data_IF_311620947040
#
_entry.id   IF_311620947040
#
_cell.length_a   1.000
_cell.length_b   1.000
_cell.length_c   1.000
_cell.angle_alpha   90.00
_cell.angle_beta   90.00
_cell.angle_gamma   90.00
#
_symmetry.space_group_name_H-M   'P 1'
#
loop_
_entity.id
_entity.type
_entity.pdbx_description
1 polymer ?
#
# COMPACT_ATOMS: atom_id res chain seq x y z
N UNK A 1 -20.29 7.42 14.79
CA UNK A 1 -18.70 6.64 14.61
C UNK A 1 -17.48 7.72 14.32
N UNK A 2 -16.32 7.39 15.25
CA UNK A 2 -15.36 8.27 15.27
C UNK A 2 -15.47 8.61 14.14
N UNK A 3 -14.92 10.57 14.07
CA UNK A 3 -14.35 11.50 12.74
C UNK A 3 -13.05 10.55 12.25
N UNK A 4 -12.80 10.68 10.84
CA UNK A 4 -11.57 10.14 10.65
C UNK A 4 -10.54 11.54 11.09
N UNK A 5 -9.14 11.02 11.07
CA UNK A 5 -8.14 11.76 11.63
C UNK A 5 -7.89 12.76 10.22
N UNK A 6 -6.83 14.06 10.40
CA UNK A 6 -6.69 14.49 9.41
C UNK A 6 -5.83 14.31 8.68
N UNK A 7 -6.11 14.37 7.79
CA UNK A 7 -4.65 14.38 6.32
C UNK A 7 -4.56 15.36 5.54
N UNK A 8 -3.71 15.27 4.35
CA UNK A 8 -3.08 15.90 3.36
C UNK A 8 -3.68 15.61 2.07
N UNK A 9 -4.24 16.48 1.36
CA UNK A 9 -4.75 16.18 0.29
C UNK A 9 -3.19 15.85 -0.94
N UNK A 10 -3.79 15.57 -1.81
CA UNK A 10 -2.89 14.73 -2.50
C UNK A 10 -1.78 15.33 -3.10
N UNK A 11 -2.56 16.61 -3.50
CA UNK A 11 -1.56 17.84 -4.24
C UNK A 11 -0.36 18.82 -3.00
N UNK A 12 -0.96 18.05 -1.99
CA UNK A 12 0.64 18.74 -0.74
C UNK A 12 1.94 18.09 -1.42
N UNK A 13 1.60 17.01 -1.98
CA UNK A 13 2.79 15.78 -2.22
C UNK A 13 3.78 16.88 -3.69
N UNK A 14 3.29 17.28 -3.96
CA UNK A 14 3.81 18.20 -5.28
C UNK A 14 4.10 19.58 -4.67
N UNK A 15 3.51 20.18 -3.63
CA UNK A 15 3.69 21.56 -3.26
C UNK A 15 5.17 21.35 -2.07
N UNK A 16 5.07 20.19 -1.28
CA UNK A 16 5.71 19.83 -0.40
C UNK A 16 7.45 19.76 -1.48
N UNK A 17 7.33 18.82 -2.36
CA UNK A 17 8.66 18.79 -3.16
C UNK A 17 8.62 20.05 -3.73
N UNK A 18 8.01 20.84 -4.46
CA UNK A 18 8.45 22.31 -4.85
C UNK A 18 9.23 23.07 -3.75
N UNK A 19 8.28 23.01 -2.77
CA UNK A 19 9.09 23.89 -1.55
C UNK A 19 10.52 23.57 -1.21
N UNK A 20 10.58 22.57 -1.28
CA UNK A 20 12.28 22.04 -0.92
C UNK A 20 13.18 21.74 -2.18
N UNK A 21 12.89 22.41 -2.93
CA UNK A 21 13.67 22.54 -3.99
C UNK A 21 13.67 21.57 -5.30
N UNK A 22 12.60 20.79 -5.35
CA UNK A 22 11.85 20.11 -6.50
C UNK A 22 12.17 19.05 -6.78
N UNK A 23 11.71 17.94 -7.32
CA UNK A 23 11.91 16.23 -7.56
C UNK A 23 14.04 16.38 -7.54
N UNK A 24 14.56 17.02 -8.07
CA UNK A 24 16.48 16.91 -8.17
C UNK A 24 16.68 16.07 -6.39
N UNK A 25 15.89 16.92 -5.61
CA UNK A 25 16.43 16.81 -3.86
C UNK A 25 16.01 15.60 -3.48
N UNK A 26 14.82 14.75 -3.93
CA UNK A 26 14.54 13.54 -3.43
C UNK A 26 14.53 12.34 -4.32
N UNK A 27 15.54 12.46 -5.67
CA UNK A 27 15.81 11.32 -6.12
C UNK A 27 17.11 10.64 -5.60
N UNK A 28 16.64 9.44 -5.24
CA UNK A 28 17.11 8.13 -4.64
C UNK A 28 16.82 8.40 -3.36
N UNK A 29 15.87 9.33 -2.74
CA UNK A 29 15.60 8.96 -1.32
C UNK A 29 14.31 8.49 -0.86
N UNK A 30 14.48 7.35 -0.13
CA UNK A 30 13.77 6.56 1.01
C UNK A 30 12.43 7.61 1.48
N UNK A 31 11.02 7.52 1.07
CA UNK A 31 10.59 7.80 2.36
C UNK A 31 11.09 7.79 4.46
N UNK A 32 11.53 6.81 4.40
CA UNK A 32 12.18 7.19 5.87
C UNK A 32 13.31 8.08 5.55
N UNK A 33 14.47 8.45 4.82
CA UNK A 33 15.23 9.75 4.64
C UNK A 33 14.69 10.91 4.40
N UNK A 34 13.49 10.51 3.52
CA UNK A 34 12.63 12.16 3.85
C UNK A 34 12.30 12.77 4.65
N UNK A 35 11.70 11.60 5.60
CA UNK A 35 10.79 11.91 6.85
C UNK A 35 12.07 12.29 7.58
N UNK A 36 13.23 12.12 7.98
CA UNK A 36 14.20 12.53 9.08
C UNK A 36 15.04 14.23 7.88
N UNK A 37 15.00 13.63 6.82
CA UNK A 37 16.25 14.81 6.09
C UNK A 37 14.68 16.13 6.08
N UNK A 38 13.75 16.05 5.83
CA UNK A 38 13.44 17.01 5.42
C UNK A 38 11.71 18.15 6.17
N UNK A 39 11.00 16.32 7.12
CA UNK A 39 10.00 16.15 7.77
C UNK A 39 9.68 16.80 8.62
N UNK A 40 11.19 16.64 9.50
CA UNK A 40 11.44 16.19 10.77
C UNK A 40 11.86 17.53 10.96
N UNK A 41 13.18 18.05 10.39
CA UNK A 41 13.29 19.35 10.16
C UNK A 41 12.53 20.53 10.11
N UNK A 42 11.50 20.57 9.33
CA UNK A 42 10.21 21.43 8.70
C UNK A 42 9.65 21.68 10.29
N UNK A 43 9.23 20.25 10.81
CA UNK A 43 8.26 20.06 11.95
C UNK A 43 8.88 20.60 13.45
N UNK A 44 10.03 20.55 13.75
CA UNK A 44 11.00 20.81 15.06
C UNK A 44 10.22 22.33 15.38
N UNK A 45 9.94 23.78 14.73
CA UNK A 45 9.47 24.87 15.62
C UNK A 45 8.37 24.57 16.08
N UNK A 46 7.22 23.13 15.83
CA UNK A 46 6.00 23.08 16.60
C UNK A 46 6.42 21.97 17.12
N UNK A 47 7.14 20.86 16.74
CA UNK A 47 7.05 19.47 17.61
C UNK A 47 5.88 18.66 17.34
N UNK A 48 4.85 18.91 16.38
CA UNK A 48 3.85 17.85 15.89
C UNK A 48 4.11 17.29 14.87
N UNK A 49 3.13 17.00 14.52
CA UNK A 49 3.12 16.24 12.73
C UNK A 49 3.00 16.77 11.73
N UNK A 50 3.37 16.50 10.94
CA UNK A 50 3.67 17.81 9.58
C UNK A 50 2.01 17.64 8.90
N UNK A 51 1.28 17.02 9.58
CA UNK A 51 -0.40 17.70 9.03
C UNK A 51 -0.79 18.91 10.23
N UNK A 52 -0.61 18.15 11.42
CA UNK A 52 -1.09 19.87 12.32
C UNK A 52 0.24 20.71 12.03
N UNK A 53 1.47 20.17 11.76
CA UNK A 53 1.77 21.95 11.50
C UNK A 53 1.72 22.49 9.90
N UNK A 54 1.26 21.61 9.25
CA UNK A 54 0.46 22.79 7.87
C UNK A 54 -0.70 22.94 7.98
N UNK A 55 -1.40 23.03 9.24
CA UNK A 55 -3.25 23.11 9.14
C UNK A 55 -2.60 24.27 10.20
N UNK A 56 -1.69 24.59 11.09
CA UNK A 56 -1.17 25.59 11.86
C UNK A 56 -0.96 27.25 11.08
N UNK A 57 -0.37 26.68 9.42
CA UNK A 57 -0.07 27.69 8.97
C UNK A 57 -1.07 27.84 7.90
N UNK A 58 -1.94 29.46 7.72
CA UNK A 58 -2.73 29.91 7.20
C UNK A 58 -2.60 29.58 5.50
N UNK A 59 -1.53 29.96 5.01
CA UNK A 59 -0.90 29.55 3.55
C UNK A 59 -1.11 27.95 3.34
N UNK A 60 -0.98 27.03 3.81
CA UNK A 60 -1.23 25.93 3.62
C UNK A 60 -1.89 24.94 3.88
N UNK A 61 -3.05 25.64 5.01
CA UNK A 61 -4.39 25.06 5.64
C UNK A 61 -5.01 24.65 4.88
N UNK A 62 -5.35 25.03 3.58
CA UNK A 62 -6.18 24.61 2.78
C UNK A 62 -5.88 23.17 2.11
N UNK A 63 -4.81 22.71 2.28
CA UNK A 63 -4.38 20.78 2.14
C UNK A 63 -4.91 20.63 2.99
N UNK A 64 -5.19 20.66 4.13
CA UNK A 64 -5.65 19.83 5.34
C UNK A 64 -6.93 19.55 5.33
N UNK A 65 -7.74 17.99 5.21
CA UNK A 65 -8.99 17.94 5.60
C UNK A 65 -8.96 16.84 6.21
N UNK A 66 -10.13 15.89 6.81
CA UNK A 66 -10.32 14.63 6.73
C UNK A 66 -9.93 13.87 6.15
N UNK A 67 -9.14 12.40 6.68
CA UNK A 67 -8.44 11.79 5.48
C UNK A 67 -9.46 10.70 5.55
N UNK A 68 -9.44 10.04 3.92
CA UNK A 68 -10.79 9.40 3.34
C UNK A 68 -9.59 8.46 2.76
N UNK A 69 -8.46 8.45 2.66
CA UNK A 69 -7.53 7.66 1.85
C UNK A 69 -6.62 6.90 2.95
N UNK A 70 -6.09 5.84 3.37
CA UNK A 70 -4.90 5.36 4.61
C UNK A 70 -3.68 4.51 3.66
N UNK A 71 -2.64 5.23 3.39
CA UNK A 71 -1.93 4.58 2.44
C UNK A 71 -0.76 3.57 3.82
N UNK A 72 -0.61 2.62 3.23
CA UNK A 72 0.24 1.78 3.79
C UNK A 72 1.20 1.42 2.47
N UNK A 73 2.32 1.67 3.26
CA UNK A 73 3.71 1.62 2.20
C UNK A 73 4.92 1.29 3.11
N UNK A 74 6.01 0.50 2.63
CA UNK A 74 7.29 0.45 3.19
C UNK A 74 8.24 1.81 3.02
N UNK A 75 8.96 1.85 4.51
CA UNK A 75 9.34 2.94 4.74
C UNK A 75 10.89 3.08 4.23
N UNK A 76 11.52 2.09 3.30
CA UNK A 76 12.43 1.67 2.20
C UNK A 76 12.20 2.29 1.16
N UNK A 77 11.13 2.42 0.92
CA UNK A 77 10.57 2.42 -0.32
C UNK A 77 10.99 3.87 -1.14
N UNK A 78 11.03 4.23 -2.67
CA UNK A 78 11.57 5.57 -2.86
C UNK A 78 10.10 6.61 -2.52
N UNK A 79 10.74 7.71 -2.39
CA UNK A 79 9.31 8.69 -2.04
C UNK A 79 9.45 9.39 -3.28
N UNK A 80 10.06 9.67 -4.13
CA UNK A 80 9.13 9.72 -5.58
C UNK A 80 8.60 8.43 -6.46
N UNK A 81 8.59 7.76 -6.33
CA UNK A 81 7.82 6.16 -6.79
C UNK A 81 6.88 5.87 -5.91
N UNK A 82 6.72 6.56 -4.49
CA UNK A 82 5.83 6.51 -3.95
C UNK A 82 4.67 7.46 -4.14
N UNK A 83 4.95 8.94 -4.12
CA UNK A 83 4.35 9.74 -5.08
C UNK A 83 3.39 9.28 -6.47
N UNK A 84 4.25 8.64 -7.17
CA UNK A 84 3.92 8.60 -8.25
C UNK A 84 2.67 7.24 -8.18
N UNK A 85 3.22 6.67 -7.68
CA UNK A 85 2.21 5.35 -7.40
C UNK A 85 0.72 6.03 -7.40
N UNK A 86 0.57 6.72 -6.05
CA UNK A 86 -0.39 7.45 -5.55
C UNK A 86 -1.23 8.26 -6.76
N UNK A 87 -0.19 9.44 -7.35
CA UNK A 87 -0.75 10.29 -8.11
C UNK A 87 -1.37 9.60 -9.25
N UNK A 88 -0.74 8.54 -9.78
CA UNK A 88 -1.51 7.65 -11.00
C UNK A 88 -2.65 7.00 -10.33
N UNK A 89 -2.73 6.26 -9.10
CA UNK A 89 -3.89 5.72 -8.86
C UNK A 89 -5.06 6.72 -8.23
N UNK A 90 -4.90 7.78 -7.99
CA UNK A 90 -6.06 8.78 -7.72
C UNK A 90 -6.65 9.22 -9.41
N UNK A 91 -5.30 9.50 -10.37
CA UNK A 91 -5.85 9.84 -11.50
C UNK A 91 -6.70 8.89 -12.34
N UNK A 92 -6.47 7.78 -12.15
CA UNK A 92 -7.08 6.85 -13.40
C UNK A 92 -7.90 6.58 -12.52
N UNK A 93 -8.85 6.72 -11.00
CA UNK A 93 -9.98 6.75 -11.08
C UNK A 93 -11.16 8.65 -10.87
N UNK A 94 -10.14 9.37 -11.48
CA UNK A 94 -10.75 10.42 -11.19
C UNK A 94 -10.86 10.73 -9.74
N UNK A 95 -10.16 10.56 -9.07
CA UNK A 95 -10.13 11.05 -7.80
C UNK A 95 -9.13 11.74 -6.96
N UNK A 96 -8.47 12.33 -7.80
CA UNK A 96 -6.96 13.34 -7.52
C UNK A 96 -7.41 14.35 -6.18
N UNK A 97 -8.34 15.53 -6.68
CA UNK A 97 -8.68 16.96 -6.64
C UNK A 97 -9.50 16.60 -5.40
N UNK A 98 -10.05 14.96 -4.85
CA UNK A 98 -10.82 14.56 -3.82
C UNK A 98 -10.10 13.63 -2.77
N UNK A 99 -9.00 13.30 -3.09
CA UNK A 99 -7.82 12.18 -2.72
C UNK A 99 -7.06 12.62 -1.02
N UNK A 100 -7.51 13.18 0.10
CA UNK A 100 -7.17 13.33 1.21
C UNK A 100 -5.81 11.84 2.38
N UNK A 101 -4.99 12.09 2.33
CA UNK A 101 -4.38 10.56 2.66
C UNK A 101 -3.99 11.20 3.85
N UNK A 102 -4.28 10.01 4.81
CA UNK A 102 -3.74 9.46 6.01
C UNK A 102 -2.48 8.64 5.57
N UNK A 103 -1.00 8.98 5.72
CA UNK A 103 0.22 9.50 5.24
C UNK A 103 0.89 8.94 6.47
N UNK A 104 1.69 7.44 7.09
CA UNK A 104 2.14 7.75 8.53
C UNK A 104 3.56 8.33 8.75
N UNK A 105 4.15 8.96 7.33
CA UNK A 105 5.51 9.95 7.36
C UNK A 105 4.82 11.66 7.88
N UNK A 106 3.78 11.85 7.34
CA UNK A 106 3.17 12.87 7.54
C UNK A 106 2.49 13.07 8.84
N UNK A 107 1.61 12.10 9.25
CA UNK A 107 0.39 12.34 10.04
C UNK A 107 0.82 12.05 11.73
N UNK A 108 1.69 10.49 11.75
CA UNK A 108 2.46 10.30 12.89
C UNK A 108 3.66 11.60 13.19
N UNK A 109 3.22 11.97 14.94
CA UNK A 109 4.40 12.91 15.38
C UNK A 109 5.40 12.22 15.74
N UNK A 110 6.69 12.55 14.14
CA UNK A 110 7.89 12.00 14.73
C UNK A 110 8.84 12.11 15.77
N UNK A 111 8.25 13.59 16.29
CA UNK A 111 9.35 14.01 17.55
C UNK A 111 8.47 13.24 18.84
N UNK A 112 7.74 12.57 18.70
CA UNK A 112 6.97 11.36 19.84
C UNK A 112 6.96 10.03 19.73
N UNK A 113 7.37 9.87 18.21
CA UNK A 113 6.95 8.40 18.04
C UNK A 113 7.40 7.34 18.53
N UNK A 114 8.92 7.35 19.57
CA UNK A 114 9.75 6.92 19.87
C UNK A 114 9.35 6.27 21.26
N UNK A 115 8.28 6.98 21.73
CA UNK A 115 8.20 7.60 23.32
C UNK A 115 6.62 6.42 23.51
N UNK A 116 5.81 5.94 22.68
CA UNK A 116 4.62 5.65 23.01
C UNK A 116 5.02 3.94 22.43
N UNK A 117 4.17 3.26 22.96
CA UNK A 117 4.29 1.76 23.16
C UNK A 117 4.01 0.93 21.66
N UNK A 118 3.66 0.10 21.77
CA UNK A 118 3.03 -1.11 20.76
C UNK A 118 1.74 -0.75 20.70
N UNK A 119 0.87 -0.72 22.14
CA UNK A 119 -0.68 -1.07 22.52
C UNK A 119 -1.12 0.66 21.60
N UNK A 120 -0.61 1.38 22.06
CA UNK A 120 -0.76 2.86 21.45
C UNK A 120 -0.97 3.13 20.08
N UNK A 121 0.26 2.46 19.69
CA UNK A 121 0.21 1.85 17.60
C UNK A 121 -0.77 1.44 17.44
N UNK A 122 -0.89 0.21 17.76
CA UNK A 122 -1.86 -0.75 17.29
C UNK A 122 -3.23 -0.65 17.25
N UNK A 123 -3.99 0.46 18.65
CA UNK A 123 -5.38 1.28 18.60
C UNK A 123 -5.14 2.47 17.88
N UNK A 124 -4.26 3.01 17.65
CA UNK A 124 -4.48 4.16 17.60
C UNK A 124 -4.48 3.83 15.17
N UNK A 125 -3.38 3.27 15.11
CA UNK A 125 -3.57 2.60 13.27
C UNK A 125 -5.19 2.00 13.45
N UNK A 126 -5.56 0.97 14.09
CA UNK A 126 -6.85 -0.12 14.14
C UNK A 126 -7.83 1.27 13.68
N UNK A 127 -8.07 2.42 14.98
CA UNK A 127 -8.71 3.38 14.89
C UNK A 127 -9.01 3.94 13.41
N UNK A 128 -7.59 4.24 13.11
CA UNK A 128 -7.74 5.94 11.80
C UNK A 128 -8.43 4.66 10.69
N UNK A 129 -7.46 3.24 10.53
CA UNK A 129 -7.55 2.57 9.46
C UNK A 129 -9.48 2.24 9.54
N UNK A 130 -10.24 1.85 10.66
CA UNK A 130 -11.57 1.60 10.48
C UNK A 130 -12.41 3.38 10.36
N UNK A 131 -11.96 4.26 10.74
CA UNK A 131 -12.32 5.57 10.65
C UNK A 131 -12.44 6.36 9.06
N UNK A 132 -11.22 5.93 8.36
CA UNK A 132 -10.80 5.95 7.18
C UNK A 132 -11.70 5.02 6.09
N UNK A 133 -11.80 3.99 6.53
CA UNK A 133 -12.60 2.76 5.28
C UNK A 133 -12.36 2.64 4.48
N UNK A 134 -11.07 3.43 3.48
CA UNK A 134 -10.44 3.20 2.40
C UNK A 134 -8.73 2.75 2.83
N UNK A 135 -8.01 1.76 2.16
CA UNK A 135 -6.68 1.90 2.08
C UNK A 135 -6.05 1.41 0.45
N UNK A 136 -4.98 2.56 0.33
CA UNK A 136 -4.54 1.85 -0.78
C UNK A 136 -3.09 1.38 -0.46
N UNK A 137 -2.77 0.54 -0.43
CA UNK A 137 -1.93 -0.22 -0.59
C UNK A 137 -0.13 -0.30 -1.76
N UNK A 138 0.40 0.55 -1.13
CA UNK A 138 1.85 1.04 -2.04
C UNK A 138 3.11 -0.36 -1.96
N UNK A 139 2.71 -1.48 -3.19
CA UNK A 139 3.35 -2.45 -4.01
C UNK A 139 4.55 -2.67 -4.22
N UNK A 140 5.87 -2.40 -4.27
CA UNK A 140 6.78 -2.69 -4.46
C UNK A 140 7.88 -3.10 -4.12
N UNK A 141 8.89 -3.94 -5.40
CA UNK A 141 8.81 -4.59 -6.36
C UNK A 141 7.26 -5.31 -6.58
N UNK A 142 6.62 -5.48 -7.29
CA UNK A 142 5.42 -6.32 -7.74
C UNK A 142 5.39 -7.79 -7.84
N UNK A 143 6.94 -7.89 -7.44
CA UNK A 143 6.86 -9.68 -8.13
C UNK A 143 7.80 -10.05 -6.65
N UNK A 144 8.07 -8.88 -6.37
CA UNK A 144 8.49 -9.33 -4.53
C UNK A 144 8.04 -8.55 -3.34
N UNK A 145 6.83 -8.27 -2.85
CA UNK A 145 6.49 -7.47 -2.49
C UNK A 145 6.98 -6.76 -1.29
N UNK A 146 8.19 -6.11 -0.81
CA UNK A 146 8.51 -5.72 0.39
C UNK A 146 7.75 -5.09 1.68
N UNK A 147 6.62 -4.33 1.27
CA UNK A 147 5.42 -3.95 2.24
C UNK A 147 5.27 -5.13 2.62
N UNK A 148 4.71 -6.41 1.95
CA UNK A 148 4.24 -8.13 2.77
C UNK A 148 5.64 -8.69 3.80
N UNK A 149 6.64 -7.99 3.24
CA UNK A 149 7.68 -8.31 4.78
C UNK A 149 7.39 -7.49 5.91
N UNK A 150 7.06 -6.64 5.84
CA UNK A 150 7.14 -5.31 6.87
C UNK A 150 6.04 -5.77 7.66
N UNK A 151 5.90 -6.16 9.14
CA UNK A 151 4.81 -6.64 9.96
C UNK A 151 3.70 -5.52 10.00
N UNK A 152 4.07 -4.43 10.29
CA UNK A 152 2.93 -3.37 10.72
C UNK A 152 1.85 -3.64 9.06
N UNK A 153 2.65 -3.63 7.90
CA UNK A 153 1.75 -3.49 6.60
C UNK A 153 0.95 -4.80 6.48
N UNK A 154 1.40 -5.93 6.86
CA UNK A 154 0.71 -7.08 7.22
C UNK A 154 -0.44 -7.19 8.07
N UNK A 155 -0.06 -6.14 9.18
CA UNK A 155 -1.19 -6.05 10.00
C UNK A 155 -2.44 -4.87 9.82
N UNK A 156 -2.09 -4.36 8.89
CA UNK A 156 -2.89 -3.37 8.16
C UNK A 156 -3.39 -4.01 7.10
N UNK A 157 -3.06 -5.23 6.04
CA UNK A 157 -4.11 -5.60 5.70
C UNK A 157 -4.97 -6.28 5.90
N UNK A 158 -4.67 -7.21 7.07
CA UNK A 158 -5.94 -7.77 8.39
C UNK A 158 -6.71 -7.14 8.74
N UNK A 159 -5.73 -5.81 9.65
CA UNK A 159 -6.93 -4.54 10.05
C UNK A 159 -7.97 -4.24 8.69
N UNK A 160 -7.42 -4.10 7.27
CA UNK A 160 -8.68 -3.89 6.58
C UNK A 160 -9.58 -4.34 5.99
N UNK A 161 -9.14 -5.55 6.03
CA UNK A 161 -10.22 -6.94 5.29
C UNK A 161 -10.89 -7.27 6.53
N UNK A 162 -10.26 -7.34 7.74
CA UNK A 162 -11.43 -7.65 8.88
C UNK A 162 -12.15 -6.26 9.54
N UNK A 163 -11.68 -5.20 9.11
CA UNK A 163 -12.90 -4.29 9.05
C UNK A 163 -13.64 -4.13 8.09
N UNK A 164 -13.97 -4.75 6.39
CA UNK A 164 -14.51 -4.59 5.49
C UNK A 164 -14.07 -3.55 4.65
N UNK A 165 -12.81 -2.57 5.65
CA UNK A 165 -12.92 -1.22 4.75
C UNK A 165 -12.01 -1.68 3.13
N UNK A 166 -12.44 -0.93 2.00
CA UNK A 166 -11.85 -1.10 0.81
C UNK A 166 -10.57 -0.87 0.52
N UNK A 167 -9.93 -2.06 0.13
CA UNK A 167 -8.84 -2.42 -0.20
C UNK A 167 -8.21 -2.60 -1.69
N UNK A 168 -7.25 -1.46 -1.70
CA UNK A 168 -6.54 -1.42 -3.21
C UNK A 168 -5.05 -1.17 -3.52
N UNK A 169 -4.61 -1.70 -4.51
CA UNK A 169 -2.70 -1.39 -4.44
C UNK A 169 -2.74 -0.62 -5.98
N UNK A 170 -2.01 0.18 -5.22
CA UNK A 170 -1.34 1.22 -6.45
C UNK A 170 0.42 0.87 -6.55
N UNK A 171 0.64 1.13 -7.41
CA UNK A 171 1.89 0.58 -8.55
C UNK A 171 3.04 1.64 -9.28
N UNK A 172 4.21 1.97 -8.95
CA UNK A 172 4.48 2.63 -9.91
C UNK A 172 4.66 2.53 -11.09
N UNK A 173 4.76 3.79 -12.21
CA UNK A 173 4.91 3.72 -14.04
C UNK A 173 5.63 1.98 -14.23
N UNK A 174 6.48 2.29 -13.43
CA UNK A 174 7.76 1.13 -14.16
C UNK A 174 7.42 -0.12 -13.81
N UNK A 175 6.88 -0.05 -12.08
CA UNK A 175 6.38 -1.56 -12.28
C UNK A 175 5.17 -1.89 -12.23
N UNK A 176 4.32 -1.20 -13.03
CA UNK A 176 3.35 -1.78 -13.53
C UNK A 176 3.04 -2.23 -15.02
N UNK A 177 3.94 -1.16 -15.82
CA UNK A 177 4.74 -1.89 -17.32
C UNK A 177 5.59 -3.75 -17.04
N UNK A 178 6.01 -3.52 -16.13
CA UNK A 178 6.97 -4.68 -15.60
C UNK A 178 5.81 -5.61 -15.38
N UNK A 179 4.97 -5.34 -14.34
CA UNK A 179 3.71 -6.25 -13.55
C UNK A 179 3.09 -6.94 -15.12
N UNK A 180 2.97 -6.44 -16.19
CA UNK A 180 1.64 -6.29 -17.53
C UNK A 180 2.75 -7.12 -18.60
N UNK A 181 3.97 -6.61 -18.53
CA UNK A 181 5.07 -7.51 -19.09
C UNK A 181 5.05 -9.00 -18.06
N UNK A 182 5.36 -9.53 -17.24
CA UNK A 182 5.68 -10.42 -16.42
C UNK A 182 4.59 -11.46 -16.51
N UNK A 183 3.44 -11.13 -15.72
CA UNK A 183 2.30 -11.50 -15.82
C UNK A 183 2.14 -12.47 -17.63
N UNK A 184 2.56 -12.45 -18.66
CA UNK A 184 2.31 -13.22 -19.23
C UNK A 184 2.73 -14.51 -19.48
N UNK A 185 3.64 -14.71 -18.51
CA UNK A 185 3.86 -16.33 -17.95
C UNK A 185 3.18 -15.78 -16.65
N UNK A 186 1.74 -16.99 -17.00
CA UNK A 186 1.07 -17.51 -15.35
C UNK A 186 1.87 -17.99 -14.05
N UNK A 187 3.45 -18.51 -14.43
CA UNK A 187 3.97 -18.55 -13.42
C UNK A 187 4.60 -17.92 -12.58
N UNK A 188 4.38 -16.58 -12.81
CA UNK A 188 4.96 -15.41 -12.17
C UNK A 188 4.64 -14.59 -11.24
N UNK A 189 3.40 -14.99 -11.12
CA UNK A 189 2.01 -14.62 -10.19
C UNK A 189 2.20 -15.83 -9.10
N UNK A 190 2.55 -17.17 -9.36
CA UNK A 190 2.95 -18.19 -7.96
C UNK A 190 4.08 -17.73 -7.64
N UNK A 191 5.02 -17.65 -8.21
CA UNK A 191 6.09 -16.88 -8.08
C UNK A 191 5.94 -15.92 -6.79
N UNK A 192 5.71 -14.89 -7.47
CA UNK A 192 5.10 -13.75 -6.43
C UNK A 192 4.48 -14.35 -5.10
N UNK A 193 3.66 -14.90 -4.84
CA UNK A 193 2.49 -15.34 -4.48
C UNK A 193 3.54 -16.53 -3.00
N UNK A 194 4.30 -17.02 -3.64
CA UNK A 194 5.08 -17.60 -3.04
C UNK A 194 6.36 -17.21 -2.06
N UNK A 195 6.56 -16.05 -2.50
CA UNK A 195 7.48 -15.06 -1.60
C UNK A 195 6.84 -14.62 0.00
N UNK A 196 5.58 -14.81 -0.19
CA UNK A 196 4.98 -14.17 0.42
C UNK A 196 4.87 -15.13 2.27
N UNK A 197 4.92 -15.19 3.07
CA UNK A 197 4.66 -15.26 3.86
C UNK A 197 4.72 -14.69 5.61
N UNK A 198 3.81 -13.92 5.76
CA UNK A 198 3.59 -12.91 7.32
C UNK A 198 4.05 -13.39 8.40
N UNK A 199 4.56 -14.71 8.90
CA UNK A 199 5.38 -15.18 9.73
C UNK A 199 6.57 -14.42 9.71
N UNK A 200 7.18 -14.74 8.44
CA UNK A 200 8.82 -13.95 8.12
C UNK A 200 8.46 -12.54 7.97
N UNK A 201 7.37 -11.71 8.98
CA UNK A 201 7.60 -10.20 8.72
C UNK A 201 8.35 -9.74 9.59
N UNK A 202 9.05 -8.27 8.99
CA UNK A 202 9.85 -7.87 10.29
C UNK A 202 9.47 -6.41 10.17
N UNK A 203 9.68 -5.61 11.48
CA UNK A 203 9.56 -4.32 12.13
C UNK A 203 11.15 -3.99 12.63
N UNK A 204 11.07 -2.70 12.25
CA UNK A 204 12.12 -1.95 12.71
C UNK A 204 12.48 -1.96 14.24
N UNK A 205 11.65 -1.99 14.83
CA UNK A 205 11.22 -2.04 16.55
C UNK A 205 10.83 -3.70 16.67
N UNK A 206 11.82 -3.98 17.53
CA UNK A 206 11.69 -5.68 17.56
C UNK A 206 10.00 -5.73 18.35
N UNK A 207 10.27 -5.16 19.38
CA UNK A 207 8.60 -4.91 20.39
C UNK A 207 7.26 -5.01 19.25
N UNK A 208 7.59 -4.51 18.67
CA UNK A 208 6.30 -4.00 17.71
C UNK A 208 6.06 -5.01 16.81
N UNK A 209 7.16 -5.86 16.19
CA UNK A 209 6.58 -7.02 15.46
C UNK A 209 6.03 -8.28 17.01
N UNK A 210 6.95 -8.50 17.97
CA UNK A 210 6.78 -9.41 18.55
C UNK A 210 5.32 -9.12 18.94
N UNK A 211 4.64 -7.77 19.28
CA UNK A 211 3.41 -7.40 19.67
C UNK A 211 1.64 -7.51 18.55
N UNK A 212 2.17 -7.67 17.23
CA UNK A 212 1.64 -8.09 16.02
C UNK A 212 1.44 -9.30 15.95
N UNK A 213 2.51 -10.11 16.44
CA UNK A 213 2.80 -11.44 16.39
C UNK A 213 1.90 -12.04 17.24
N UNK A 214 2.11 -11.60 18.90
CA UNK A 214 0.97 -11.54 19.65
C UNK A 214 -0.61 -11.45 19.45
N UNK A 215 -1.04 -10.03 18.53
CA UNK A 215 -2.35 -9.79 18.51
C UNK A 215 -2.60 -11.15 17.32
N UNK A 216 -1.70 -11.38 16.42
CA UNK A 216 -2.63 -12.30 15.31
C UNK A 216 -2.61 -13.61 15.81
N UNK A 217 -1.65 -13.84 16.88
CA UNK A 217 -1.91 -15.65 17.21
C UNK A 217 -2.87 -15.32 18.44
N UNK A 218 -3.25 -14.00 18.75
CA UNK A 218 -4.81 -14.49 19.63
C UNK A 218 -6.53 -13.68 18.95
N UNK A 219 -6.14 -13.46 18.32
CA UNK A 219 -6.98 -13.09 17.20
C UNK A 219 -7.61 -13.80 15.83
N UNK A 220 -6.43 -14.29 15.44
CA UNK A 220 -6.43 -15.17 14.08
C UNK A 220 -5.56 -16.51 14.30
N UNK A 221 -4.91 -16.49 13.10
CA UNK A 221 -3.46 -17.44 12.37
C UNK A 221 -2.58 -16.04 11.54
N UNK A 222 -1.57 -16.68 11.22
CA UNK A 222 -0.63 -16.36 9.96
C UNK A 222 -1.09 -17.12 9.21
N UNK A 223 -1.48 -18.38 8.71
CA UNK A 223 -2.24 -18.71 7.66
C UNK A 223 -3.42 -18.41 7.57
N UNK A 224 -4.05 -17.87 8.34
CA UNK A 224 -5.58 -17.35 7.48
C UNK A 224 -5.56 -15.63 7.45
N UNK A 225 -3.97 -15.21 7.81
CA UNK A 225 -3.54 -13.76 7.34
C UNK A 225 -2.77 -14.09 5.87
N UNK A 226 -1.80 -14.69 5.64
CA UNK A 226 -1.90 -15.72 4.27
C UNK A 226 -2.71 -15.74 3.63
N UNK A 227 -4.03 -16.62 3.62
CA UNK A 227 -4.80 -16.48 2.61
C UNK A 227 -6.10 -15.17 2.27
N UNK A 228 -5.99 -14.55 3.33
CA UNK A 228 -6.62 -13.08 2.94
C UNK A 228 -5.56 -12.52 2.37
N UNK A 229 -4.35 -12.32 2.73
CA UNK A 229 -3.41 -11.26 1.24
C UNK A 229 -3.60 -12.24 -0.29
N UNK A 230 -3.50 -13.79 0.18
CA UNK A 230 -3.54 -13.88 -1.19
C UNK A 230 -4.43 -13.43 -1.73
N UNK A 231 -6.05 -13.97 -1.35
CA UNK A 231 -7.47 -13.50 -1.52
C UNK A 231 -7.62 -11.98 -2.45
N UNK A 232 -6.86 -11.25 -1.25
CA UNK A 232 -6.59 -9.55 -1.91
C UNK A 232 -5.83 -9.22 -3.49
N UNK A 233 -4.72 -10.09 -2.96
CA UNK A 233 -3.93 -9.53 -4.39
C UNK A 233 -4.84 -10.91 -5.53
N UNK A 234 -4.31 -11.67 -5.33
CA UNK A 234 -5.34 -12.30 -6.56
C UNK A 234 -6.95 -11.67 -7.34
N UNK A 235 -7.42 -10.92 -6.75
CA UNK A 235 -8.84 -9.98 -7.06
C UNK A 235 -8.12 -9.02 -7.43
N UNK A 236 -7.08 -8.52 -6.95
CA UNK A 236 -6.53 -7.45 -7.52
C UNK A 236 -5.73 -7.35 -8.74
N UNK A 237 -5.00 -8.19 -9.04
CA UNK A 237 -4.45 -9.07 -10.06
C UNK A 237 -5.38 -8.94 -11.51
N UNK A 238 -6.61 -9.83 -11.27
CA UNK A 238 -7.94 -10.18 -12.23
C UNK A 238 -8.55 -8.63 -12.73
N UNK A 239 -8.67 -7.91 -11.41
CA UNK A 239 -9.43 -6.37 -11.82
C UNK A 239 -8.19 -5.42 -12.60
N UNK A 240 -6.92 -5.75 -12.38
CA UNK A 240 -5.87 -4.79 -13.16
C UNK A 240 -5.28 -5.66 -14.51
N UNK A 241 -5.77 -7.17 -14.82
CA UNK A 241 -5.93 -7.80 -16.06
C UNK A 241 -6.78 -7.12 -16.90
N UNK A 242 -8.30 -7.19 -15.95
CA UNK A 242 -9.75 -6.79 -17.06
C UNK A 242 -9.29 -5.09 -17.56
N UNK A 243 -8.64 -4.11 -16.61
CA UNK A 243 -8.66 -3.04 -16.75
C UNK A 243 -7.56 -3.12 -17.99
N UNK A 244 -6.50 -3.79 -18.20
CA UNK A 244 -5.58 -3.67 -19.17
C UNK A 244 -6.22 -4.62 -20.13
N UNK A 245 -7.22 -5.17 -20.35
CA UNK A 245 -7.58 -5.84 -21.43
C UNK A 245 -8.49 -4.62 -22.15
N UNK A 246 -9.39 -3.92 -21.15
CA UNK A 246 -10.24 -2.93 -22.09
C UNK A 246 -9.24 -1.99 -22.43
N UNK A 247 -8.47 -1.42 -22.02
CA UNK A 247 -7.81 -0.42 -22.86
C UNK A 247 -6.60 -0.89 -23.79
N UNK A 248 -6.68 -2.38 -24.30
CA UNK A 248 -5.71 -2.68 -25.14
C UNK A 248 -5.91 -1.84 -26.23
N UNK A 249 -4.63 -1.78 -27.21
CA UNK A 249 -5.03 -1.38 -28.29
C UNK A 249 -5.88 -1.72 -29.68
N UNK A 250 -4.85 -3.39 -29.57
CA UNK A 250 -5.50 -4.30 -30.91
C UNK A 250 -6.28 -5.39 -30.36
N UNK A 251 -6.61 -6.26 -31.30
CA UNK A 251 -7.76 -7.71 -30.90
C UNK A 251 -6.84 -8.41 -30.71
N UNK A 252 -5.30 -8.47 -31.21
CA UNK A 252 -4.12 -9.54 -30.59
C UNK A 252 -3.76 -9.08 -29.46
N UNK A 253 -4.02 -8.14 -29.05
CA UNK A 253 -3.19 -7.52 -27.71
C UNK A 253 -4.27 -7.97 -26.72
N UNK A 254 -5.57 -8.06 -27.00
CA UNK A 254 -6.84 -8.24 -25.94
C UNK A 254 -6.87 -9.94 -25.83
N UNK A 255 -6.61 -10.23 -27.28
CA UNK A 255 -6.69 -11.99 -27.20
C UNK A 255 -5.45 -12.58 -26.31
N UNK A 256 -4.37 -12.07 -25.81
CA UNK A 256 -3.16 -12.55 -25.28
C UNK A 256 -3.47 -12.61 -24.04
N UNK A 257 -4.04 -10.89 -23.59
CA UNK A 257 -4.45 -10.87 -21.90
C UNK A 257 -5.37 -11.55 -21.99
N UNK A 258 -6.12 -11.93 -22.03
CA UNK A 258 -7.66 -13.16 -22.16
C UNK A 258 -7.18 -14.12 -21.54
N UNK A 259 -6.06 -15.22 -22.50
CA UNK A 259 -5.65 -16.11 -22.02
C UNK A 259 -5.19 -16.49 -20.90
N UNK A 260 -4.67 -15.31 -20.00
CA UNK A 260 -4.07 -15.17 -18.94
C UNK A 260 -4.69 -14.95 -17.65
N UNK A 261 -6.33 -14.44 -18.01
CA UNK A 261 -7.69 -14.14 -16.81
C UNK A 261 -7.84 -15.35 -16.47
N UNK A 262 -7.84 -16.52 -17.31
CA UNK A 262 -8.34 -18.07 -16.71
C UNK A 262 -7.61 -18.61 -16.25
N UNK A 263 -5.96 -18.35 -15.87
CA UNK A 263 -4.75 -18.80 -15.36
C UNK A 263 -4.97 -18.87 -13.99
N UNK A 264 -5.42 -17.64 -13.00
CA UNK A 264 -5.46 -17.76 -11.78
C UNK A 264 -6.16 -19.22 -10.84
N UNK A 265 -6.67 -19.55 -11.05
CA UNK A 265 -6.83 -20.98 -10.86
C UNK A 265 -6.42 -22.20 -11.18
N UNK A 266 -5.64 -22.80 -9.92
CA UNK A 266 -5.34 -24.05 -10.31
C UNK A 266 -5.42 -25.02 -11.31
N UNK A 267 -4.32 -25.66 -12.20
CA UNK A 267 -4.77 -26.17 -13.14
C UNK A 267 -5.79 -27.70 -12.34
N UNK A 268 -7.14 -27.38 -12.70
CA UNK A 268 -7.50 -28.69 -12.66
C UNK A 268 -7.03 -29.98 -13.07
N UNK A 269 -6.47 -30.77 -12.30
CA UNK A 269 -5.50 -32.22 -12.82
C UNK A 269 -6.38 -32.94 -13.42
N UNK A 270 -6.30 -32.74 -15.50
CA UNK A 270 -6.73 -33.49 -15.60
C UNK A 270 -6.30 -35.15 -15.29
N UNK A 271 -7.82 -35.95 -14.77
CA UNK A 271 -7.54 -37.19 -15.03
C UNK A 271 -7.60 -37.97 -16.09
N UNK A 272 -6.36 -37.99 -16.32
CA UNK A 272 -6.32 -39.11 -17.96
C UNK A 272 -7.62 -40.37 -17.37
N UNK A 273 -8.28 -40.26 -17.81
CA UNK A 273 -9.30 -41.50 -17.95
C UNK A 273 -8.43 -42.40 -19.33
N UNK A 274 -7.65 -43.37 -18.56
CA UNK A 274 -7.34 -44.11 -19.88
C UNK A 274 -8.44 -45.13 -19.96
N UNK A 275 -8.95 -44.81 -21.17
CA UNK A 275 -9.79 -45.33 -21.74
C UNK A 275 -9.22 -46.47 -22.47
N UNK A 276 -9.61 -47.83 -21.61
CA UNK A 276 -8.97 -48.78 -22.75
C UNK A 276 -10.45 -49.53 -23.39
N UNK A 277 -10.44 -49.70 -24.47
CA UNK A 277 -11.73 -50.25 -25.16
C UNK A 277 -10.67 -51.61 -25.78
N UNK A 278 -11.48 -52.71 -26.35
CA UNK A 278 -11.38 -53.91 -25.54
C UNK A 278 -10.60 -55.05 -25.96
#
# INVERSE_FOLDING_TARGET
>A
MASPDRGLRLSYLRHFINEHGGEAKFVGKTTAQVCFEFVVPLTKPSELSLVDHVANDPSTATYVAPANWYVSHAWQYLFLETVDSLERFFAARGLADDAVLWFCVFNNNQHLARSYPFEYWSTTFKNGLAAIGNVVMIMHPWNDPVVLRRSWCVFEVYVAVTLGARFEIALAQDQEATFLNDIADSYAIYEMLATIKSEDSEATVASDRDGIFALIRAETSFTAVDRLIFTTLINWIKAALEAAIGSAASLVEKARRWCHLGLPLPPRRRLVLSVQWP
#
